data_IF_144803153064
#
_entry.id   IF_144803153064
#
_cell.length_a   1.000
_cell.length_b   1.000
_cell.length_c   1.000
_cell.angle_alpha   90.00
_cell.angle_beta   90.00
_cell.angle_gamma   90.00
#
_symmetry.space_group_name_H-M   'P 1'
#
loop_
_entity.id
_entity.type
_entity.pdbx_description
1 polymer ?
#
# COMPACT_ATOMS: atom_id res chain seq x y z
N UNK A 1 -19.76 -9.36 -8.07
CA UNK A 1 -19.06 -9.02 -8.70
C UNK A 1 -18.67 -10.38 -9.99
N UNK A 2 -18.74 -10.49 -10.83
CA UNK A 2 -17.59 -11.19 -12.27
C UNK A 2 -16.35 -11.00 -12.17
N UNK A 3 -16.09 -12.38 -12.08
CA UNK A 3 -14.32 -12.63 -12.63
C UNK A 3 -13.65 -11.54 -12.98
N UNK A 4 -14.47 -10.87 -14.41
CA UNK A 4 -13.66 -9.81 -15.40
C UNK A 4 -13.40 -8.84 -14.72
N UNK A 5 -14.55 -8.59 -13.28
CA UNK A 5 -14.22 -7.37 -12.49
C UNK A 5 -13.14 -7.24 -11.58
N UNK A 6 -12.38 -8.59 -11.41
CA UNK A 6 -10.85 -8.14 -10.51
C UNK A 6 -9.58 -7.70 -11.26
N UNK A 7 -9.73 -7.36 -12.49
CA UNK A 7 -8.86 -6.70 -13.08
C UNK A 7 -8.27 -7.43 -13.45
N UNK A 8 -6.51 -7.02 -14.28
CA UNK A 8 -5.37 -7.76 -14.53
C UNK A 8 -4.72 -8.00 -13.23
N UNK A 9 -3.88 -9.16 -13.07
CA UNK A 9 -3.03 -9.12 -12.17
C UNK A 9 -2.33 -8.56 -11.58
N UNK A 10 -2.04 -7.56 -11.22
CA UNK A 10 -0.54 -6.39 -10.78
C UNK A 10 0.99 -7.24 -10.51
N UNK A 11 1.38 -7.87 -12.08
CA UNK A 11 2.87 -8.38 -12.24
C UNK A 11 3.89 -7.57 -11.97
N UNK A 12 3.72 -6.54 -12.00
CA UNK A 12 4.59 -5.30 -12.18
C UNK A 12 4.30 -4.41 -10.66
N UNK A 13 3.36 -4.54 -9.90
CA UNK A 13 2.69 -4.05 -8.77
C UNK A 13 3.59 -4.36 -7.48
N UNK A 14 3.52 -3.73 -6.49
CA UNK A 14 3.87 -3.84 -5.19
C UNK A 14 3.76 -4.92 -4.53
N UNK A 15 4.42 -5.31 -3.51
CA UNK A 15 3.43 -6.26 -2.64
C UNK A 15 2.00 -6.40 -1.93
N UNK A 16 1.85 -4.98 -2.17
CA UNK A 16 0.61 -4.04 -1.65
C UNK A 16 -0.67 -4.72 -2.93
N UNK A 17 -0.16 -4.26 -3.71
CA UNK A 17 -0.95 -4.47 -4.92
C UNK A 17 -1.38 -5.81 -5.63
N UNK A 18 -0.60 -7.00 -4.94
CA UNK A 18 -0.65 -7.97 -4.47
C UNK A 18 -1.10 -8.48 -4.05
N UNK A 19 -1.49 -8.11 -3.04
CA UNK A 19 -1.96 -8.49 -1.47
C UNK A 19 -3.59 -8.10 -1.73
N UNK A 20 -3.87 -7.10 -2.11
CA UNK A 20 -5.08 -6.37 -2.16
C UNK A 20 -5.77 -7.00 -3.52
N UNK A 21 -5.33 -7.60 -4.62
CA UNK A 21 -5.78 -8.23 -5.73
C UNK A 21 -6.55 -9.82 -5.17
N UNK A 22 -5.32 -10.34 -3.71
CA UNK A 22 -5.58 -11.50 -3.52
C UNK A 22 -6.98 -11.56 -2.87
N UNK A 23 -6.71 -10.65 -1.86
CA UNK A 23 -8.29 -9.68 -0.91
C UNK A 23 -9.55 -9.91 -1.80
N UNK A 24 -9.10 -9.27 -3.18
CA UNK A 24 -10.57 -8.87 -3.62
C UNK A 24 -10.89 -10.19 -4.57
N UNK A 25 -9.80 -11.32 -4.53
CA UNK A 25 -10.37 -12.79 -5.03
C UNK A 25 -10.86 -13.26 -3.77
N UNK A 26 -10.39 -13.07 -3.10
CA UNK A 26 -10.97 -14.08 -1.51
C UNK A 26 -12.59 -13.04 -1.36
N UNK A 27 -12.86 -12.39 -1.39
CA UNK A 27 -13.90 -11.92 -1.60
C UNK A 27 -14.84 -11.79 -2.49
N UNK A 28 -14.37 -12.24 -3.57
CA UNK A 28 -15.19 -12.80 -5.11
C UNK A 28 -15.20 -14.08 -4.67
N UNK A 29 -14.49 -15.28 -4.18
CA UNK A 29 -14.71 -16.26 -4.15
C UNK A 29 -16.16 -16.90 -3.23
N UNK A 30 -16.27 -15.70 -2.10
CA UNK A 30 -17.03 -15.88 -0.87
C UNK A 30 -18.88 -15.54 -1.56
N UNK A 31 -18.41 -14.04 -2.56
CA UNK A 31 -19.60 -13.97 -2.84
C UNK A 31 -20.08 -14.79 -4.23
N UNK A 32 -19.70 -15.83 -4.30
CA UNK A 32 -19.74 -17.18 -5.48
C UNK A 32 -20.45 -18.25 -5.01
N UNK A 33 -19.97 -18.29 -3.14
CA UNK A 33 -20.12 -19.61 -2.77
C UNK A 33 -19.06 -20.64 -3.42
N UNK A 34 -17.52 -20.10 -3.41
CA UNK A 34 -16.83 -20.98 -4.40
C UNK A 34 -16.39 -21.69 -3.83
N UNK A 35 -16.28 -23.23 -4.37
CA UNK A 35 -16.62 -24.81 -3.14
C UNK A 35 -14.60 -24.60 -3.24
N UNK A 36 -14.24 -24.86 -2.13
CA UNK A 36 -12.61 -24.97 -1.86
C UNK A 36 -11.92 -26.03 -2.64
N UNK A 37 -12.49 -26.74 -2.77
CA UNK A 37 -11.80 -27.64 -4.41
C UNK A 37 -11.77 -26.99 -5.68
N UNK A 38 -12.30 -25.88 -5.98
CA UNK A 38 -12.46 -25.32 -7.03
C UNK A 38 -11.86 -24.31 -6.80
N UNK A 39 -11.42 -23.57 -5.76
CA UNK A 39 -10.73 -22.35 -5.69
C UNK A 39 -9.34 -22.33 -6.54
N UNK A 40 -8.24 -23.21 -6.71
CA UNK A 40 -7.10 -23.26 -7.25
C UNK A 40 -7.49 -22.93 -8.69
N UNK A 41 -8.46 -23.40 -9.01
CA UNK A 41 -8.70 -23.97 -10.98
C UNK A 41 -8.99 -22.54 -11.05
N UNK A 42 -9.75 -21.57 -10.43
CA UNK A 42 -10.51 -20.18 -10.47
C UNK A 42 -9.36 -19.64 -10.04
N UNK A 43 -8.59 -19.32 -9.89
CA UNK A 43 -7.56 -18.39 -9.18
C UNK A 43 -6.72 -18.31 -10.85
N UNK A 44 -6.17 -19.44 -10.97
CA UNK A 44 -5.30 -19.69 -12.29
C UNK A 44 -5.84 -19.28 -12.94
N UNK A 45 -7.19 -19.55 -13.31
CA UNK A 45 -7.46 -18.57 -14.26
C UNK A 45 -8.13 -17.00 -14.00
N UNK A 46 -8.04 -16.60 -13.43
CA UNK A 46 -8.29 -15.14 -12.84
C UNK A 46 -6.95 -14.23 -12.79
N UNK A 47 -5.63 -14.70 -12.76
CA UNK A 47 -4.44 -14.02 -12.80
C UNK A 47 -4.14 -13.82 -14.46
N UNK A 48 -4.77 -15.05 -14.81
CA UNK A 48 -3.73 -14.57 -16.69
C UNK A 48 -2.87 -15.59 -16.97
N UNK A 49 -2.09 -15.42 -18.15
CA UNK A 49 -1.64 -16.22 -18.59
C UNK A 49 0.22 -15.90 -18.04
N UNK A 50 0.49 -14.66 -17.54
CA UNK A 50 2.44 -14.15 -17.28
C UNK A 50 1.81 -14.81 -15.89
N UNK A 51 1.12 -13.74 -15.35
CA UNK A 51 1.20 -15.03 -13.95
C UNK A 51 1.06 -16.01 -13.64
N UNK A 52 0.24 -16.94 -14.45
CA UNK A 52 0.55 -18.33 -14.42
C UNK A 52 1.91 -18.81 -14.87
N UNK A 53 2.77 -18.15 -15.44
CA UNK A 53 3.98 -18.68 -16.35
C UNK A 53 4.50 -18.35 -14.74
N UNK A 54 4.68 -17.19 -14.42
CA UNK A 54 5.23 -17.03 -12.95
C UNK A 54 5.09 -17.87 -12.06
N UNK A 55 4.02 -18.38 -11.58
CA UNK A 55 3.98 -19.30 -10.47
C UNK A 55 4.05 -20.60 -11.14
N UNK A 56 3.95 -20.83 -11.99
CA UNK A 56 4.16 -22.70 -12.94
C UNK A 56 5.96 -22.12 -12.52
N UNK A 57 7.00 -21.37 -13.00
CA UNK A 57 8.35 -21.30 -12.28
C UNK A 57 8.48 -21.91 -11.26
N UNK A 58 7.67 -21.05 -10.24
CA UNK A 58 8.08 -20.45 -8.55
C UNK A 58 7.76 -21.86 -8.15
N UNK A 59 6.30 -22.60 -8.72
CA UNK A 59 5.56 -23.43 -8.46
C UNK A 59 6.76 -25.46 -8.55
N UNK A 60 7.83 -25.23 -9.23
CA UNK A 60 8.29 -26.14 -9.63
C UNK A 60 8.88 -27.03 -8.47
N UNK A 61 8.88 -28.29 -8.71
CA UNK A 61 8.00 -29.49 -9.50
C UNK A 61 6.70 -29.45 -9.47
N UNK A 62 6.27 -29.11 -8.79
CA UNK A 62 4.87 -29.22 -8.65
C UNK A 62 4.03 -28.55 -10.02
N UNK A 63 2.63 -28.58 -10.50
CA UNK A 63 1.88 -28.00 -10.87
C UNK A 63 1.06 -27.04 -10.29
N UNK A 64 0.81 -26.15 -10.50
CA UNK A 64 0.26 -24.65 -9.88
C UNK A 64 -1.24 -24.94 -9.44
N UNK A 65 -1.88 -26.26 -10.87
CA UNK A 65 -3.32 -26.74 -10.45
C UNK A 65 -3.50 -28.16 -9.44
N UNK A 66 -2.06 -28.39 -8.81
CA UNK A 66 -2.27 -29.68 -8.35
C UNK A 66 -1.70 -28.89 -6.72
N UNK A 67 -1.62 -27.59 -6.31
CA UNK A 67 -1.49 -26.93 -5.06
C UNK A 67 -2.57 -26.48 -4.42
N UNK A 68 -2.87 -26.58 -3.17
CA UNK A 68 -4.08 -25.71 -2.48
C UNK A 68 -3.66 -24.45 -2.81
N UNK A 69 -5.50 -23.70 -2.53
CA UNK A 69 -4.81 -21.97 -3.09
C UNK A 69 -3.84 -21.16 -2.12
N UNK A 70 -4.08 -21.79 -0.83
CA UNK A 70 -3.39 -20.95 0.20
C UNK A 70 -1.81 -20.92 0.39
N UNK A 71 -1.02 -22.36 -0.81
CA UNK A 71 0.38 -22.40 -1.23
C UNK A 71 0.52 -21.55 -2.12
N UNK A 72 -0.60 -21.40 -3.41
CA UNK A 72 -0.16 -20.39 -4.30
C UNK A 72 -0.18 -19.24 -4.16
N UNK A 73 -0.93 -18.54 -2.87
CA UNK A 73 -0.79 -17.16 -2.25
C UNK A 73 0.18 -16.97 -1.57
N UNK A 74 0.72 -17.93 -0.84
CA UNK A 74 1.90 -17.87 -0.05
C UNK A 74 3.23 -17.57 -1.52
N UNK A 75 3.52 -18.41 -1.93
CA UNK A 75 4.10 -18.41 -3.12
C UNK A 75 4.15 -17.24 -3.96
N UNK A 76 2.69 -16.44 -4.29
CA UNK A 76 3.13 -15.20 -4.71
C UNK A 76 3.53 -14.08 -3.98
N UNK A 77 3.08 -14.19 -2.73
CA UNK A 77 3.25 -12.75 -1.77
C UNK A 77 4.99 -13.09 -1.51
N UNK A 78 5.74 -14.62 -1.26
CA UNK A 78 6.79 -14.54 -1.17
C UNK A 78 7.75 -13.82 -2.19
N UNK A 79 7.34 -14.33 -3.05
CA UNK A 79 7.86 -13.59 -4.85
C UNK A 79 7.91 -12.13 -4.74
N UNK A 80 6.45 -11.17 -4.53
CA UNK A 80 6.74 -9.79 -4.69
C UNK A 80 6.69 -9.24 -3.34
N UNK A 81 6.97 -9.85 -1.96
CA UNK A 81 7.69 -9.49 -0.57
C UNK A 81 9.17 -9.04 -1.02
N UNK A 82 10.11 -10.50 -1.56
CA UNK A 82 11.34 -10.59 -1.57
C UNK A 82 11.92 -9.55 -3.21
N UNK A 83 11.06 -9.33 -4.13
CA UNK A 83 11.24 -8.52 -4.99
C UNK A 83 10.98 -7.00 -4.87
N UNK A 84 10.35 -6.81 -3.56
CA UNK A 84 10.28 -5.27 -3.08
C UNK A 84 12.08 -4.62 -2.94
N UNK A 85 12.49 -3.77 -3.20
CA UNK A 85 13.30 -2.74 -2.59
C UNK A 85 13.28 -2.31 -1.81
N UNK A 86 12.85 -2.77 -0.80
CA UNK A 86 12.90 -2.12 0.40
C UNK A 86 13.40 -1.31 0.65
N UNK A 87 14.41 -1.18 0.76
CA UNK A 87 15.32 0.13 0.53
C UNK A 87 15.69 1.01 -0.26
N UNK A 88 15.40 0.82 -1.77
CA UNK A 88 14.59 1.84 -2.83
C UNK A 88 13.82 2.43 -1.63
N UNK A 89 12.39 2.15 -2.14
CA UNK A 89 11.11 2.30 -1.48
C UNK A 89 11.54 3.07 -0.42
N UNK A 90 12.13 2.43 0.87
CA UNK A 90 12.43 3.31 2.30
C UNK A 90 13.24 4.53 1.80
N UNK A 91 14.03 4.39 1.14
CA UNK A 91 15.15 5.77 0.54
C UNK A 91 14.47 6.56 -0.30
N UNK A 92 13.44 6.45 -1.16
CA UNK A 92 12.55 7.56 -2.20
C UNK A 92 11.57 8.26 -1.04
N UNK A 93 11.06 7.00 0.75
CA UNK A 93 10.27 7.88 1.44
C UNK A 93 10.50 8.99 2.06
N UNK A 94 11.97 8.47 2.36
CA UNK A 94 12.63 9.40 3.44
C UNK A 94 13.11 10.42 2.81
N UNK A 95 12.76 10.58 0.95
CA UNK A 95 13.04 11.81 0.39
C UNK A 95 12.18 13.04 0.03
N UNK A 96 10.78 12.18 0.72
CA UNK A 96 9.48 12.96 0.23
C UNK A 96 9.47 14.03 1.36
N UNK A 97 9.32 15.37 0.66
CA UNK A 97 9.38 16.75 1.33
C UNK A 97 7.96 17.38 0.41
N UNK A 98 7.12 17.62 1.21
CA UNK A 98 5.80 18.57 0.21
C UNK A 98 6.33 20.03 -0.29
N UNK A 99 5.63 20.00 -1.50
CA UNK A 99 5.93 21.19 -1.98
C UNK A 99 5.50 22.14 -1.63
N UNK A 100 5.72 23.79 -1.92
CA UNK A 100 5.54 24.87 -1.22
C UNK A 100 3.86 24.59 -1.76
N UNK A 101 3.65 24.59 -2.71
CA UNK A 101 1.85 24.64 -3.30
C UNK A 101 1.05 23.12 -3.24
N UNK A 102 1.94 22.41 -2.58
CA UNK A 102 1.54 21.09 -2.47
C UNK A 102 0.05 21.14 -1.04
N UNK A 103 -1.03 21.02 -1.23
CA UNK A 103 -1.90 20.69 -0.28
C UNK A 103 -1.23 19.19 0.86
N UNK A 104 -1.56 20.29 2.04
CA UNK A 104 -1.32 19.10 3.40
C UNK A 104 -2.08 18.24 3.13
N UNK A 105 -3.35 17.47 2.33
CA UNK A 105 -3.82 15.98 2.45
C UNK A 105 -2.69 15.49 1.66
N UNK A 106 -3.16 15.98 0.11
CA UNK A 106 -2.31 15.22 -0.83
C UNK A 106 -0.95 14.61 -0.30
N UNK A 107 -0.54 15.50 0.50
CA UNK A 107 1.14 15.47 0.77
C UNK A 107 0.78 13.78 2.04
N UNK A 108 -0.02 14.03 3.01
CA UNK A 108 -0.12 13.25 3.85
C UNK A 108 -0.77 11.78 2.86
N UNK A 109 -1.65 12.07 1.76
CA UNK A 109 -1.99 11.13 0.66
C UNK A 109 -0.65 9.68 0.51
N UNK A 110 -0.19 11.15 -0.01
CA UNK A 110 1.70 10.66 -0.66
C UNK A 110 2.67 9.83 0.18
N UNK A 111 2.63 10.44 1.13
CA UNK A 111 3.56 9.58 2.39
C UNK A 111 2.77 8.04 2.79
N UNK A 112 2.07 7.98 2.90
CA UNK A 112 0.57 6.45 2.76
C UNK A 112 0.98 5.60 2.23
N UNK A 113 0.89 6.03 0.56
CA UNK A 113 0.98 5.27 -0.61
C UNK A 113 2.48 4.89 -0.70
N UNK A 114 3.38 5.69 -0.11
CA UNK A 114 5.02 5.77 -0.40
C UNK A 114 5.26 4.34 0.86
N UNK A 115 5.08 4.86 2.11
CA UNK A 115 5.03 3.76 3.21
C UNK A 115 4.33 2.57 2.56
N UNK A 116 3.73 2.46 1.99
CA UNK A 116 2.68 0.83 1.75
C UNK A 116 3.95 0.05 1.09
N UNK A 117 4.56 0.57 0.63
CA UNK A 117 5.47 0.04 -0.23
C UNK A 117 6.70 -0.48 0.51
N UNK A 118 7.26 -0.16 1.90
CA UNK A 118 8.24 0.44 2.40
C UNK A 118 8.75 -1.06 3.35
N UNK A 119 7.51 -2.14 3.82
CA UNK A 119 7.62 -3.05 4.49
C UNK A 119 7.50 -2.59 6.33
N UNK A 120 7.16 -1.44 6.75
CA UNK A 120 7.77 -0.87 7.96
C UNK A 120 6.81 -1.53 9.15
N UNK A 121 6.23 -3.02 9.22
CA UNK A 121 5.92 -3.52 9.89
C UNK A 121 5.25 -2.80 10.99
N UNK A 122 5.55 -2.94 12.44
CA UNK A 122 4.92 -2.16 13.94
C UNK A 122 5.69 -0.50 13.81
N UNK A 123 6.28 -0.51 12.94
CA UNK A 123 6.63 1.17 12.64
C UNK A 123 6.01 1.87 12.04
N UNK A 124 5.08 1.26 11.35
CA UNK A 124 4.62 2.09 10.08
C UNK A 124 4.29 3.46 10.57
N UNK A 125 3.30 3.55 11.69
CA UNK A 125 2.75 5.29 12.22
C UNK A 125 4.27 5.86 12.91
N UNK A 126 4.86 5.47 13.28
CA UNK A 126 6.55 5.98 13.62
C UNK A 126 7.18 6.67 12.24
N UNK A 127 7.23 5.94 11.69
CA UNK A 127 7.74 6.45 10.11
C UNK A 127 6.95 7.37 9.24
N UNK A 128 5.46 7.32 9.73
CA UNK A 128 4.86 7.96 8.87
C UNK A 128 4.52 9.45 9.61
N UNK A 129 4.67 9.39 10.81
CA UNK A 129 4.51 10.52 11.66
C UNK A 129 6.32 11.42 11.49
N UNK A 130 7.22 10.50 11.45
CA UNK A 130 8.82 11.36 11.71
C UNK A 130 8.96 11.53 10.29
N UNK A 131 8.37 11.58 9.36
CA UNK A 131 8.27 11.90 7.65
C UNK A 131 7.45 12.76 7.42
N UNK A 132 6.36 13.08 8.18
CA UNK A 132 5.29 13.85 7.62
C UNK A 132 5.94 15.44 8.71
N UNK A 133 6.71 15.26 9.37
CA UNK A 133 6.95 16.48 11.14
C UNK A 133 8.10 17.31 9.72
N UNK A 134 9.12 16.17 9.39
CA UNK A 134 10.62 16.81 8.90
C UNK A 134 10.14 16.72 7.45
N UNK A 135 8.91 16.58 6.69
CA UNK A 135 8.69 16.48 5.44
C UNK A 135 7.57 17.67 4.90
N UNK A 136 7.15 18.60 6.25
CA UNK A 136 6.01 19.06 6.20
C UNK A 136 6.09 20.31 5.41
N UNK A 137 7.44 20.89 5.28
CA UNK A 137 7.85 21.91 4.49
C UNK A 137 7.08 23.45 4.62
N UNK A 138 6.82 23.32 6.37
CA UNK A 138 6.35 24.50 6.60
C UNK A 138 6.37 24.84 8.25
N UNK A 139 7.89 26.01 8.23
CA UNK A 139 8.63 26.24 9.68
C UNK A 139 7.88 25.90 11.06
N UNK A 140 6.67 27.08 10.42
CA UNK A 140 6.10 27.31 12.12
C UNK A 140 5.21 25.70 12.37
N UNK A 141 4.44 25.62 11.48
CA UNK A 141 4.00 24.25 11.92
C UNK A 141 4.94 22.63 11.63
N UNK A 142 6.30 22.75 11.84
CA UNK A 142 7.55 22.04 12.31
C UNK A 142 7.59 21.76 13.66
N UNK A 143 7.67 23.11 13.98
CA UNK A 143 7.98 23.66 15.13
C UNK A 143 6.97 23.43 16.14
N UNK A 144 5.57 23.64 15.45
CA UNK A 144 4.40 23.02 16.76
C UNK A 144 4.48 21.81 16.66
N UNK A 145 4.89 20.99 16.09
CA UNK A 145 4.26 19.30 15.66
C UNK A 145 5.69 19.03 16.56
N UNK A 146 6.52 19.48 16.16
CA UNK A 146 8.11 19.38 17.59
C UNK A 146 7.52 19.17 19.17
N UNK A 147 6.69 20.11 19.13
CA UNK A 147 7.24 20.27 20.90
C UNK A 147 6.01 19.84 21.13
N UNK A 148 5.23 18.61 20.60
CA UNK A 148 3.63 17.96 21.70
C UNK A 148 4.47 16.68 22.01
N UNK A 149 4.17 17.06 23.27
CA UNK A 149 4.82 15.49 24.25
C UNK A 149 4.18 13.80 23.57
N UNK A 150 4.72 12.82 23.28
CA UNK A 150 4.46 11.79 22.50
C UNK A 150 3.33 11.53 21.29
N UNK A 151 3.62 12.49 20.43
CA UNK A 151 3.21 12.76 18.72
C UNK A 151 2.68 11.43 18.37
N UNK A 152 1.54 11.63 17.81
CA UNK A 152 1.28 10.20 17.17
C UNK A 152 1.10 10.82 15.55
N UNK A 153 0.94 9.67 14.63
CA UNK A 153 0.52 9.83 13.14
C UNK A 153 -0.57 10.51 12.66
N UNK A 154 -1.57 10.18 14.20
CA UNK A 154 -2.88 10.73 13.74
C UNK A 154 -3.10 12.43 14.36
N UNK A 155 -2.22 12.59 15.70
CA UNK A 155 -2.21 13.85 16.03
C UNK A 155 -1.73 14.62 15.39
N UNK A 156 -0.46 14.56 14.44
CA UNK A 156 0.28 15.14 13.89
C UNK A 156 -0.61 15.44 12.66
N UNK A 157 -1.14 14.71 11.74
CA UNK A 157 -2.04 14.47 10.92
C UNK A 157 -3.31 15.54 11.28
N UNK A 158 -4.23 15.59 12.47
CA UNK A 158 -5.43 16.38 12.97
C UNK A 158 -4.67 17.56 12.66
N UNK A 159 -3.58 17.68 13.54
CA UNK A 159 -3.16 19.60 13.74
C UNK A 159 -2.76 19.97 12.22
N UNK A 160 -2.21 18.94 11.26
CA UNK A 160 -1.74 19.49 9.89
C UNK A 160 -2.80 20.37 9.34
N UNK A 161 -3.97 19.35 9.13
CA UNK A 161 -5.16 19.91 9.02
C UNK A 161 -5.90 21.13 8.84
N UNK A 162 -6.14 20.69 10.27
CA UNK A 162 -6.66 22.01 10.71
C UNK A 162 -5.56 23.31 10.67
N UNK A 163 -4.37 23.28 10.53
CA UNK A 163 -3.47 24.33 9.90
C UNK A 163 -3.79 24.89 8.97
N UNK A 164 -3.81 23.88 7.78
CA UNK A 164 -4.48 24.25 6.02
C UNK A 164 -5.67 24.81 6.47
N UNK A 165 -6.94 24.57 6.87
CA UNK A 165 -8.25 24.80 6.98
C UNK A 165 -7.90 26.44 7.26
N UNK A 166 -7.60 26.70 8.76
CA UNK A 166 -7.49 27.48 9.53
C UNK A 166 -6.83 28.69 8.11
N UNK A 167 -5.67 28.57 7.74
CA UNK A 167 -5.01 29.39 6.55
C UNK A 167 -5.55 29.70 5.67
N UNK A 168 -5.95 28.76 5.24
CA UNK A 168 -6.47 28.51 3.71
C UNK A 168 -8.64 29.99 4.04
N UNK A 169 -9.05 30.09 5.44
CA UNK A 169 -10.11 31.04 5.35
C UNK A 169 -9.09 32.06 5.57
N UNK A 170 -8.14 32.60 5.74
CA UNK A 170 -7.59 33.87 5.68
C UNK A 170 -6.87 34.61 4.13
N UNK A 171 -6.60 33.56 3.42
CA UNK A 171 -6.34 34.02 1.87
C UNK A 171 -7.86 34.38 1.16
N UNK A 172 -8.62 34.97 1.15
CA UNK A 172 -9.74 35.08 0.57
C UNK A 172 -9.32 36.63 0.48
N UNK A 173 -9.13 37.11 -0.72
CA UNK A 173 -8.82 38.33 -1.21
C UNK A 173 -10.70 39.15 -0.93
N UNK A 174 -10.49 40.12 0.17
CA UNK A 174 -11.36 41.29 -0.08
C UNK A 174 -11.10 41.96 -1.29
#
# INVERSE_FOLDING_TARGET
MELSNLGKFPLNGSPREIADYLECFDAWCISKNVRDDKIPAYFITAIGLDAYSLLKTLSFPDKPISLPYAKLREILIDHFHVTTFETRERAHFNKLVRSPNQKIPEFILQLQIQASKCNFGDQLHTQLRDRLIAGINIPKLEKELIQIPFCTFQNAKDLCITYEDVNSEYSAPT
#
